data_IF_599314920807
#
_entry.id   IF_599314920807
#
_cell.length_a   1.000
_cell.length_b   1.000
_cell.length_c   1.000
_cell.angle_alpha   90.00
_cell.angle_beta   90.00
_cell.angle_gamma   90.00
#
_symmetry.space_group_name_H-M   'P 1'
#
loop_
_entity.id
_entity.type
_entity.pdbx_description
1 polymer ?
#
# COMPACT_ATOMS: atom_id res chain seq x y z
N UNK A 1 -12.30 2.37 11.12
CA UNK A 1 -10.85 2.22 10.96
C UNK A 1 -10.35 1.66 12.24
N UNK A 2 -10.82 1.00 12.97
CA UNK A 2 -10.13 -0.06 13.62
C UNK A 2 -9.65 -1.61 13.03
N UNK A 3 -11.10 -1.94 12.58
CA UNK A 3 -10.75 -3.36 10.98
C UNK A 3 -9.27 -3.09 10.03
N UNK A 4 -9.20 -1.63 9.70
CA UNK A 4 -8.75 -1.35 8.64
C UNK A 4 -7.25 -1.63 9.39
N UNK A 5 -6.98 -0.82 11.16
CA UNK A 5 -5.69 -0.71 11.57
C UNK A 5 -5.03 -2.29 11.96
N UNK A 6 -6.24 -3.37 12.24
CA UNK A 6 -6.10 -4.42 12.77
C UNK A 6 -5.65 -5.71 11.42
N UNK A 7 -6.16 -4.91 10.11
CA UNK A 7 -5.76 -5.76 9.26
C UNK A 7 -4.55 -5.68 8.45
N UNK A 8 -4.05 -4.15 8.29
CA UNK A 8 -2.68 -3.65 8.18
C UNK A 8 -1.84 -4.15 9.33
N UNK A 9 -1.81 -4.10 10.39
CA UNK A 9 -0.74 -4.78 11.12
C UNK A 9 -0.41 -6.66 11.13
N UNK A 10 -1.74 -6.44 10.84
CA UNK A 10 -1.68 -8.35 10.11
C UNK A 10 -0.33 -8.45 8.82
N UNK A 11 -0.99 -7.84 7.99
CA UNK A 11 -0.22 -7.41 7.28
C UNK A 11 1.29 -7.01 7.08
N UNK A 12 1.68 -6.20 7.68
CA UNK A 12 2.92 -5.09 8.26
C UNK A 12 3.16 -6.61 9.29
N UNK A 13 2.99 -7.57 9.75
CA UNK A 13 3.71 -8.50 10.66
C UNK A 13 3.75 -7.50 11.73
N UNK A 14 3.22 -6.64 12.56
CA UNK A 14 3.47 -5.81 13.38
C UNK A 14 2.22 -6.49 14.49
N UNK A 15 2.29 -7.57 15.19
CA UNK A 15 1.35 -7.98 15.84
C UNK A 15 1.46 -8.16 17.16
N UNK A 16 0.35 -7.82 17.88
CA UNK A 16 0.96 -7.59 19.79
C UNK A 16 2.34 -8.00 20.47
N UNK A 17 2.52 -9.50 19.72
CA UNK A 17 3.58 -10.54 20.26
C UNK A 17 5.19 -9.26 20.18
N UNK A 18 5.04 -8.54 18.77
CA UNK A 18 6.29 -7.45 18.31
C UNK A 18 5.71 -6.32 18.06
N UNK A 19 5.56 -5.25 19.34
CA UNK A 19 5.22 -3.99 19.05
C UNK A 19 6.48 -2.91 18.90
N UNK A 20 7.33 -3.39 18.71
CA UNK A 20 9.15 -2.75 18.58
C UNK A 20 9.37 -1.98 17.44
N UNK A 21 8.35 -2.58 16.16
CA UNK A 21 8.23 -2.07 14.98
C UNK A 21 6.75 -1.10 14.50
N UNK A 22 6.18 -1.15 15.57
CA UNK A 22 4.72 -0.14 15.34
C UNK A 22 5.38 1.28 15.67
N UNK A 23 4.87 2.43 14.95
CA UNK A 23 4.42 3.38 14.54
C UNK A 23 3.75 4.06 16.34
N UNK A 24 4.49 4.73 17.44
CA UNK A 24 3.27 5.33 18.21
C UNK A 24 2.51 6.59 17.87
N UNK A 25 1.35 5.65 17.47
CA UNK A 25 0.24 6.54 17.26
C UNK A 25 -1.08 5.97 17.85
N UNK A 26 -1.37 7.19 18.76
CA UNK A 26 -2.27 7.12 19.70
C UNK A 26 -3.54 7.13 19.58
N UNK A 27 -3.98 7.76 18.52
CA UNK A 27 -5.36 8.63 17.56
C UNK A 27 -5.14 8.74 16.02
N UNK A 28 -6.26 8.54 15.23
CA UNK A 28 -6.43 8.88 13.77
C UNK A 28 -7.54 9.22 13.38
N UNK A 29 -7.32 10.51 13.23
CA UNK A 29 -8.64 11.28 13.15
C UNK A 29 -8.85 11.40 11.87
N UNK A 30 -10.53 11.10 11.30
CA UNK A 30 -11.24 11.28 9.76
C UNK A 30 -11.22 12.60 9.71
N UNK A 31 -10.98 13.59 8.76
CA UNK A 31 -11.73 14.61 8.63
C UNK A 31 -12.25 14.44 6.78
N UNK A 32 -13.17 14.92 6.91
CA UNK A 32 -14.62 14.92 5.54
C UNK A 32 -14.98 16.42 5.54
N UNK A 33 -14.29 17.11 4.19
CA UNK A 33 -13.71 18.51 3.95
C UNK A 33 -13.56 18.63 2.46
N UNK A 34 -14.38 20.05 2.23
CA UNK A 34 -14.10 20.01 0.79
C UNK A 34 -12.66 20.26 0.16
N UNK A 35 -12.01 19.86 -0.24
CA UNK A 35 -10.73 19.59 -1.02
C UNK A 35 -11.04 18.90 -2.62
N UNK A 36 -10.22 19.29 -2.99
CA UNK A 36 -9.24 18.27 -4.48
C UNK A 36 -8.67 17.09 -4.38
N UNK A 37 -8.87 16.57 -5.13
CA UNK A 37 -8.39 14.98 -5.46
C UNK A 37 -9.43 14.35 -4.78
N UNK A 38 -9.07 13.20 -4.24
CA UNK A 38 -9.72 12.32 -3.31
C UNK A 38 -9.91 11.85 -1.71
N UNK A 39 -8.65 11.54 -1.28
CA UNK A 39 -8.13 11.69 -0.04
C UNK A 39 -6.58 12.14 -0.12
N UNK A 40 -6.24 12.52 1.14
CA UNK A 40 -4.74 11.89 1.65
C UNK A 40 -4.33 12.11 2.97
N UNK A 41 -3.25 11.48 3.68
CA UNK A 41 -2.55 11.10 4.47
C UNK A 41 -1.51 12.46 5.16
N UNK A 42 -2.03 13.14 6.45
CA UNK A 42 -0.94 13.86 7.12
C UNK A 42 -0.77 13.23 8.25
N UNK A 43 0.47 13.26 8.43
CA UNK A 43 0.62 12.27 10.08
C UNK A 43 0.08 11.33 10.40
N UNK A 44 -1.33 11.55 11.38
CA UNK A 44 -2.23 10.87 12.33
C UNK A 44 -3.56 11.46 11.78
N UNK A 45 -3.88 12.25 10.41
CA UNK A 45 -4.92 12.74 10.11
C UNK A 45 -5.20 12.34 8.63
N UNK A 46 -6.25 11.67 8.48
CA UNK A 46 -6.63 11.01 7.34
C UNK A 46 -7.86 12.11 6.63
N UNK A 47 -7.88 12.81 5.50
CA UNK A 47 -8.61 13.94 4.92
C UNK A 47 -9.53 13.23 3.90
N UNK A 48 -10.66 13.28 3.66
CA UNK A 48 -11.45 12.39 2.47
C UNK A 48 -11.98 13.59 1.84
N UNK A 49 -12.30 14.02 0.92
CA UNK A 49 -12.83 15.01 -0.26
C UNK A 49 -14.33 14.24 -0.13
N UNK A 50 -15.28 15.23 0.36
CA UNK A 50 -16.52 15.47 -0.27
C UNK A 50 -17.07 15.60 -1.31
N UNK A 51 -16.25 16.47 -1.82
CA UNK A 51 -16.66 16.32 -3.48
C UNK A 51 -16.71 15.32 -4.12
N UNK A 52 -15.28 14.57 -4.18
CA UNK A 52 -15.24 12.93 -4.60
C UNK A 52 -16.34 12.43 -3.87
N UNK A 53 -17.10 12.38 -3.13
CA UNK A 53 -17.59 11.08 -2.47
C UNK A 53 -19.05 11.55 -2.98
N UNK A 54 -19.59 13.32 -2.86
CA UNK A 54 -20.42 13.40 -4.03
C UNK A 54 -21.09 13.05 -5.31
N UNK A 55 -19.62 13.30 -5.85
CA UNK A 55 -19.66 13.07 -7.22
C UNK A 55 -19.55 11.38 -7.68
N UNK A 56 -19.09 10.54 -6.79
CA UNK A 56 -18.81 9.24 -7.46
C UNK A 56 -20.26 8.30 -7.59
N UNK A 57 -20.68 7.99 -8.78
CA UNK A 57 -21.49 7.57 -9.29
C UNK A 57 -22.18 6.58 -9.58
N UNK A 58 -20.86 5.70 -8.62
CA UNK A 58 -21.21 4.14 -8.84
C UNK A 58 -22.17 3.80 -7.60
N UNK A 59 -22.95 2.49 -7.84
CA UNK A 59 -24.14 2.10 -6.70
C UNK A 59 -23.23 1.54 -5.38
N UNK A 60 -21.81 0.97 -5.16
CA UNK A 60 -21.02 1.15 -4.38
C UNK A 60 -20.35 1.68 -3.54
N UNK A 61 -20.78 3.05 -3.77
CA UNK A 61 -20.16 4.21 -2.73
C UNK A 61 -19.17 3.72 -1.31
N UNK A 62 -19.96 2.76 -0.57
CA UNK A 62 -19.31 2.46 1.02
C UNK A 62 -18.09 1.61 0.12
N UNK A 63 -17.74 0.83 -0.92
CA UNK A 63 -16.83 -0.27 -0.79
C UNK A 63 -15.95 0.92 -1.33
N UNK A 64 -16.05 1.49 -2.01
CA UNK A 64 -15.04 2.77 -2.15
C UNK A 64 -14.45 3.18 -1.25
N UNK A 65 -15.39 4.29 -0.89
CA UNK A 65 -14.78 4.81 1.02
C UNK A 65 -13.89 3.83 1.53
N UNK A 66 -14.67 2.76 1.77
CA UNK A 66 -14.01 1.75 2.87
C UNK A 66 -12.53 1.29 1.89
N UNK A 67 -12.34 1.28 1.04
CA UNK A 67 -11.18 1.31 0.05
C UNK A 67 -10.55 2.33 0.23
N UNK A 68 -11.12 3.17 -0.40
CA UNK A 68 -10.11 4.43 0.57
C UNK A 68 -8.91 4.94 1.68
N UNK A 69 -10.21 4.45 2.38
CA UNK A 69 -9.73 4.12 3.82
C UNK A 69 -8.68 3.49 4.29
N UNK A 70 -8.44 2.22 3.80
CA UNK A 70 -7.76 1.28 4.14
C UNK A 70 -6.58 1.38 3.04
N UNK A 71 -6.49 2.31 2.28
CA UNK A 71 -5.25 2.64 1.52
C UNK A 71 -4.23 4.06 2.44
N UNK A 72 -5.65 4.60 3.03
CA UNK A 72 -4.85 6.48 4.09
C UNK A 72 -4.97 6.02 5.35
N UNK A 73 -5.02 5.03 5.53
CA UNK A 73 -4.92 4.07 6.87
C UNK A 73 -3.38 3.73 6.90
N UNK A 74 -3.10 2.84 5.64
CA UNK A 74 -1.83 2.63 5.67
C UNK A 74 -0.48 3.75 5.94
N UNK A 75 -0.97 4.52 4.91
CA UNK A 75 -0.16 5.74 4.93
C UNK A 75 0.25 5.97 6.73
N UNK A 76 -0.82 5.78 7.46
CA UNK A 76 -0.54 6.10 9.22
C UNK A 76 0.56 5.37 9.16
N UNK A 77 0.57 3.70 9.36
CA UNK A 77 0.98 3.04 9.48
C UNK A 77 2.75 2.33 9.48
N UNK A 78 2.78 2.12 7.72
CA UNK A 78 3.70 1.98 7.12
C UNK A 78 4.59 3.14 7.71
N UNK A 79 6.26 2.19 7.53
CA UNK A 79 7.35 3.24 7.15
C UNK A 79 8.01 4.05 5.82
N UNK A 80 8.28 5.28 6.03
CA UNK A 80 8.63 5.97 5.02
C UNK A 80 10.22 5.83 4.74
N UNK A 81 11.36 5.40 5.34
CA UNK A 81 12.83 4.96 5.21
C UNK A 81 12.93 6.47 5.81
N UNK A 82 12.22 7.20 6.55
CA UNK A 82 13.11 8.46 6.80
C UNK A 82 12.82 10.02 5.63
N UNK A 83 11.47 9.25 5.01
CA UNK A 83 11.46 10.28 3.88
C UNK A 83 12.47 9.64 2.65
N UNK A 84 12.83 8.58 2.20
CA UNK A 84 14.10 7.99 1.46
C UNK A 84 13.43 6.94 0.65
N UNK A 85 12.20 6.59 0.58
CA UNK A 85 11.41 5.39 0.22
C UNK A 85 10.84 6.08 -1.41
N UNK A 86 10.99 5.85 -2.23
CA UNK A 86 10.53 5.77 -3.29
C UNK A 86 8.60 6.77 -3.06
N UNK A 87 8.53 7.36 -3.64
CA UNK A 87 6.95 8.04 -3.51
C UNK A 87 6.18 6.51 -4.28
N UNK A 88 6.52 6.01 -5.36
CA UNK A 88 5.63 5.21 -6.14
C UNK A 88 5.47 3.84 -5.49
N UNK A 89 6.30 3.75 -4.35
CA UNK A 89 6.70 2.59 -3.78
C UNK A 89 5.81 2.62 -2.32
N UNK A 90 6.12 3.54 -1.87
CA UNK A 90 5.12 4.10 -0.75
C UNK A 90 3.37 4.23 -1.32
N UNK A 91 3.11 4.72 -2.33
CA UNK A 91 1.40 4.63 -2.99
C UNK A 91 1.43 2.89 -3.29
N UNK A 92 2.07 2.07 -3.66
CA UNK A 92 2.27 0.59 -3.89
C UNK A 92 1.59 -0.03 -2.81
N UNK A 93 2.63 0.25 -2.19
CA UNK A 93 2.33 -0.62 -0.38
C UNK A 93 1.19 0.04 0.33
N UNK A 94 0.28 1.01 -0.18
CA UNK A 94 -0.93 1.39 0.39
C UNK A 94 -2.22 0.93 -0.29
N UNK A 95 -2.20 0.43 -1.27
CA UNK A 95 -2.87 -0.10 -2.55
C UNK A 95 -2.37 -1.44 -2.47
N UNK A 96 -1.71 -1.75 -2.15
CA UNK A 96 -1.22 -3.36 -1.87
C UNK A 96 -2.42 -4.04 -0.75
N UNK A 97 -1.88 -3.07 0.39
CA UNK A 97 -3.06 -3.78 1.83
C UNK A 97 -4.49 -3.52 1.00
N UNK A 98 -4.91 -2.29 -0.09
CA UNK A 98 -6.00 -2.07 -0.25
C UNK A 98 -6.48 -3.51 -1.24
N UNK A 99 -5.50 -4.05 -2.15
CA UNK A 99 -5.65 -4.92 -2.75
C UNK A 99 -5.58 -6.16 -1.97
N UNK A 100 -5.44 -6.76 -1.00
CA UNK A 100 -5.48 -7.98 -0.27
C UNK A 100 -6.73 -7.84 0.54
N UNK A 101 -7.10 -6.84 0.84
CA UNK A 101 -8.54 -6.70 1.78
C UNK A 101 -9.44 -6.73 0.49
N UNK A 102 -9.48 -6.78 -0.40
CA UNK A 102 -10.98 -7.00 -1.82
C UNK A 102 -11.41 -5.95 -2.17
N UNK A 103 -10.55 -4.54 -1.92
CA UNK A 103 -11.09 -3.44 -1.96
C UNK A 103 -10.68 -3.00 -3.56
N UNK A 104 -10.46 -4.06 -4.66
CA UNK A 104 -10.06 -3.50 -6.50
C UNK A 104 -11.24 -2.69 -6.96
N UNK A 105 -10.80 -1.59 -6.99
CA UNK A 105 -11.16 -0.53 -7.81
C UNK A 105 -12.13 -1.58 -9.63
N UNK A 106 -12.92 -1.26 -10.48
CA UNK A 106 -12.84 -2.05 -11.21
C UNK A 106 -11.88 -0.98 -12.65
N UNK A 107 -11.01 -0.19 -12.70
CA UNK A 107 -10.34 0.21 -13.06
C UNK A 107 -8.99 0.18 -13.30
N UNK A 108 -8.63 -0.83 -11.87
CA UNK A 108 -6.86 -1.11 -11.83
C UNK A 108 -6.73 -1.86 -12.87
N UNK A 109 -5.37 -1.81 -13.05
CA UNK A 109 -4.43 -2.59 -13.92
C UNK A 109 -4.52 -4.19 -13.72
N UNK A 110 -4.24 -4.87 -15.02
CA UNK A 110 -4.34 -6.27 -14.61
C UNK A 110 -2.66 -6.42 -14.01
N UNK A 111 -2.31 -7.58 -13.76
CA UNK A 111 -1.24 -8.41 -13.40
C UNK A 111 -0.21 -8.19 -14.54
N UNK A 112 0.96 -7.61 -14.58
CA UNK A 112 2.04 -7.25 -15.73
C UNK A 112 1.34 -6.45 -16.48
N UNK A 113 0.75 -5.16 -16.23
CA UNK A 113 0.86 -4.21 -17.12
C UNK A 113 1.67 -2.99 -16.03
N UNK A 114 1.30 -2.14 -16.62
CA UNK A 114 2.21 -0.89 -16.31
C UNK A 114 3.79 -1.03 -16.79
N UNK A 115 4.74 0.37 -16.70
CA UNK A 115 5.84 0.60 -17.10
C UNK A 115 7.12 0.15 -16.08
N UNK A 116 6.87 0.44 -15.07
CA UNK A 116 8.22 0.62 -13.93
C UNK A 116 7.40 -0.41 -12.54
N UNK A 117 8.63 -0.70 -11.94
CA UNK A 117 8.06 -1.81 -10.42
C UNK A 117 7.60 -0.56 -9.36
N UNK A 118 8.06 0.88 -9.31
CA UNK A 118 7.74 2.06 -8.48
C UNK A 118 7.53 2.92 -9.21
N UNK A 119 5.69 2.90 -10.22
CA UNK A 119 5.09 3.40 -10.62
C UNK A 119 3.89 3.96 -9.78
N UNK A 120 3.72 3.02 -8.51
CA UNK A 120 2.60 3.79 -7.94
C UNK A 120 1.63 3.10 -8.11
N UNK A 121 0.83 3.41 -6.83
CA UNK A 121 -0.72 2.72 -6.73
C UNK A 121 -1.05 1.33 -7.40
N UNK A 122 -1.92 0.92 -8.12
CA UNK A 122 -2.04 -0.14 -8.57
C UNK A 122 -1.22 -1.23 -8.95
N UNK A 123 -0.26 -0.42 -10.07
CA UNK A 123 0.65 -1.49 -10.92
C UNK A 123 1.97 -1.73 -9.92
N UNK A 124 2.40 -1.13 -8.83
CA UNK A 124 3.18 -1.24 -8.07
C UNK A 124 2.59 -2.54 -7.18
N UNK A 125 1.34 -2.29 -6.61
CA UNK A 125 0.83 -2.89 -5.77
C UNK A 125 0.44 -4.41 -6.01
N UNK A 126 0.31 -4.79 -8.16
CA UNK A 126 0.23 -5.74 -8.27
C UNK A 126 1.56 -6.29 -8.69
N UNK A 127 2.72 -5.86 -8.17
CA UNK A 127 3.80 -6.12 -8.27
C UNK A 127 4.64 -6.92 -6.97
N UNK A 128 4.31 -5.63 -5.83
CA UNK A 128 3.99 -6.74 -4.60
C UNK A 128 3.30 -7.50 -4.23
N UNK A 129 2.15 -7.76 -4.56
CA UNK A 129 1.22 -9.14 -4.67
C UNK A 129 2.34 -10.16 -5.64
N UNK A 130 2.70 -10.24 -6.20
CA UNK A 130 3.66 -11.08 -6.90
C UNK A 130 4.90 -11.14 -5.82
N UNK A 131 5.74 -10.66 -5.63
CA UNK A 131 6.67 -10.57 -4.69
C UNK A 131 5.75 -11.26 -3.46
N UNK A 132 4.43 -10.90 -2.86
CA UNK A 132 4.62 -11.47 -1.50
C UNK A 132 4.26 -13.54 -2.01
N UNK A 133 3.75 -13.52 -3.59
CA UNK A 133 3.59 -14.59 -3.33
C UNK A 133 4.72 -15.68 -3.44
N UNK A 134 6.02 -14.43 -3.71
CA UNK A 134 7.40 -15.66 -3.99
C UNK A 134 7.63 -15.71 -2.44
N UNK A 135 7.28 -15.03 -1.13
CA UNK A 135 7.92 -14.96 -0.29
C UNK A 135 6.80 -13.98 0.48
N UNK A 136 5.73 -15.15 1.33
CA UNK A 136 4.62 -14.74 2.08
C UNK A 136 5.33 -13.71 3.72
N UNK A 137 4.33 -12.56 3.34
CA UNK A 137 4.59 -11.37 4.07
C UNK A 137 5.70 -10.87 3.63
N UNK A 138 6.31 -10.47 2.55
CA UNK A 138 7.02 -9.89 1.98
C UNK A 138 7.04 -8.25 2.08
N UNK A 139 5.95 -7.86 2.21
CA UNK A 139 5.71 -6.58 2.55
C UNK A 139 5.48 -5.98 3.40
N UNK A 140 5.53 -7.28 4.55
CA UNK A 140 5.67 -6.98 6.18
C UNK A 140 6.96 -6.47 6.49
N UNK A 141 8.03 -7.78 6.01
CA UNK A 141 9.30 -7.80 6.07
C UNK A 141 10.07 -6.12 5.66
N UNK A 142 9.53 -6.13 4.22
CA UNK A 142 9.90 -4.50 3.31
C UNK A 142 9.58 -3.67 4.27
N UNK A 143 8.53 -3.41 4.73
CA UNK A 143 8.00 -2.44 5.48
C UNK A 143 8.83 -2.23 7.23
N UNK A 144 9.20 -2.73 7.68
CA UNK A 144 10.02 -3.40 9.02
C UNK A 144 11.39 -2.79 8.51
N UNK A 145 11.84 -3.69 7.37
CA UNK A 145 13.28 -3.02 6.95
C UNK A 145 13.24 -1.59 6.49
N UNK A 146 12.13 -0.92 6.28
CA UNK A 146 11.97 0.88 6.06
C UNK A 146 12.14 1.64 7.13
N UNK A 147 12.30 1.15 8.34
CA UNK A 147 12.01 1.78 9.60
C UNK A 147 12.51 3.08 9.51
N UNK A 148 13.94 3.18 9.50
CA UNK A 148 14.92 4.26 9.23
C UNK A 148 15.07 4.60 8.03
N UNK A 149 15.44 4.18 7.48
CA UNK A 149 16.01 3.97 6.05
C UNK A 149 15.34 3.30 4.48
N UNK A 150 15.64 3.35 3.94
CA UNK A 150 15.41 2.59 2.43
C UNK A 150 16.60 2.62 1.27
N UNK A 151 16.57 1.34 1.11
CA UNK A 151 17.94 0.55 -0.04
C UNK A 151 17.02 -0.15 -0.69
N UNK A 152 17.17 -0.35 -2.25
CA UNK A 152 16.44 -1.30 -2.99
C UNK A 152 17.32 -2.94 -3.15
N UNK A 153 18.77 -2.65 -2.29
CA UNK A 153 19.45 -3.91 -1.58
C UNK A 153 18.24 -4.40 -0.91
N UNK A 154 16.95 -4.19 -0.21
CA UNK A 154 16.49 -5.04 0.71
C UNK A 154 15.05 -5.94 0.10
N UNK A 155 15.24 -5.64 -1.48
CA UNK A 155 14.45 -6.84 -2.26
C UNK A 155 15.93 -7.89 -2.39
N UNK A 156 17.04 -7.59 -2.60
CA UNK A 156 18.09 -8.92 -2.77
C UNK A 156 17.66 -9.27 -1.50
N UNK A 157 17.79 -8.44 -0.25
CA UNK A 157 18.23 -9.48 1.26
C UNK A 157 16.86 -10.53 1.44
N UNK A 158 15.56 -10.04 0.93
CA UNK A 158 14.56 -10.52 0.96
C UNK A 158 14.45 -12.38 0.04
N UNK A 159 14.80 -11.66 -1.17
CA UNK A 159 14.32 -12.51 -2.29
C UNK A 159 15.35 -13.13 -3.43
N UNK A 160 16.72 -12.71 -2.56
CA UNK A 160 17.54 -13.06 -3.43
C UNK A 160 18.06 -12.52 -5.04
N UNK A 161 17.11 -11.68 -5.06
CA UNK A 161 17.01 -11.11 -6.25
C UNK A 161 17.07 -9.73 -6.63
N UNK A 162 17.41 -8.40 -7.73
CA UNK A 162 17.53 -7.24 -7.50
C UNK A 162 16.42 -6.73 -7.87
N UNK A 163 15.44 -5.56 -7.61
CA UNK A 163 14.37 -4.99 -8.21
C UNK A 163 13.79 -5.03 -9.45
N UNK A 164 14.81 -5.15 -10.45
CA UNK A 164 14.67 -5.11 -11.60
C UNK A 164 14.75 -6.67 -12.27
N UNK A 165 15.39 -7.17 -11.50
CA UNK A 165 15.18 -8.64 -12.11
C UNK A 165 13.78 -9.09 -11.63
N UNK A 166 13.49 -8.76 -10.46
CA UNK A 166 11.69 -9.54 -9.72
C UNK A 166 11.02 -8.69 -10.82
N UNK A 167 11.04 -7.49 -11.07
CA UNK A 167 10.26 -7.03 -12.07
C UNK A 167 10.27 -7.10 -13.78
N UNK A 168 11.46 -7.72 -13.84
CA UNK A 168 11.42 -8.61 -15.28
C UNK A 168 10.91 -9.94 -15.48
N UNK A 169 11.30 -10.77 -14.09
CA UNK A 169 10.37 -11.75 -13.83
C UNK A 169 8.94 -11.90 -14.05
N UNK A 170 8.23 -10.70 -13.25
CA UNK A 170 6.84 -10.33 -13.12
C UNK A 170 6.16 -10.31 -14.52
N UNK A 171 7.06 -9.58 -15.19
CA UNK A 171 6.71 -8.76 -16.85
C UNK A 171 6.82 -10.09 -17.47
N UNK A 172 7.45 -10.86 -17.27
CA UNK A 172 7.62 -12.57 -18.15
C UNK A 172 6.04 -13.47 -17.82
N UNK A 173 6.22 -13.42 -17.01
CA UNK A 173 5.16 -14.37 -15.93
C UNK A 173 3.85 -14.28 -16.59
N UNK A 174 3.22 -13.02 -16.44
CA UNK A 174 2.22 -11.97 -17.16
C UNK A 174 1.99 -11.63 -18.58
N UNK A 175 3.06 -11.49 -19.93
CA UNK A 175 3.34 -11.31 -20.76
C UNK A 175 2.59 -12.45 -21.73
N UNK A 176 1.59 -13.37 -21.52
CA UNK A 176 1.19 -14.42 -22.14
C UNK A 176 -0.30 -14.65 -22.11
N UNK A 177 -1.12 -13.23 -21.55
CA UNK A 177 -2.30 -13.30 -21.29
C UNK A 177 -2.93 -12.42 -22.40
#
# INVERSE_FOLDING_TARGET
MQEATDFIWGVFQQTEDDLSNRKDVNRVTLIIESIDGVAYTSNDEIHLSANYVAGYASDDVQKEITGILYHEMTHVWQWNGGGNTPGGLIEGIADFVRLKAGFIPGHWVQPGQGDRWDQGYDVTARFLDYCDGLLGGFVGRLNGMMKESYSESFFVDLLGKTVDQLWTDYKAKYSGN
#
